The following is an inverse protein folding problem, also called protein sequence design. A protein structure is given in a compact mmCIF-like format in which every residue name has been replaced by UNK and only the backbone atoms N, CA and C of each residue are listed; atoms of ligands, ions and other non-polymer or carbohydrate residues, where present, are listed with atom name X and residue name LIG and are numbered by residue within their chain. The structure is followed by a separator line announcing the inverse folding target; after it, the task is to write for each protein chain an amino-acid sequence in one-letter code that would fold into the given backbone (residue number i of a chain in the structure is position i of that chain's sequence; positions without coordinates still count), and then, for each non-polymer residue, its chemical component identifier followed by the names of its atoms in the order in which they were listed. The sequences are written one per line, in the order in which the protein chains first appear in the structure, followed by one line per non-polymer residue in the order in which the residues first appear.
data_IF_897733267514
#
_entry.id   IF_897733267514
#
_cell.length_a   1.000
_cell.length_b   1.000
_cell.length_c   1.000
_cell.angle_alpha   90.00
_cell.angle_beta   90.00
_cell.angle_gamma   90.00
#
_symmetry.space_group_name_H-M   'P 1'
#
loop_
_entity.id
_entity.type
_entity.pdbx_description
1 polymer ?
#
# COMPACT_ATOMS: atom_id res chain seq x y z
N UNK A 1 0.40 5.18 8.12
CA UNK A 1 -0.15 4.14 7.46
C UNK A 1 0.43 3.86 6.25
N UNK A 2 1.23 4.53 5.24
CA UNK A 2 1.40 3.91 4.06
C UNK A 2 2.98 2.73 4.03
N UNK A 3 3.52 2.85 5.30
CA UNK A 3 4.41 2.23 5.32
C UNK A 3 3.73 0.54 5.21
N UNK A 4 3.05 0.41 5.87
CA UNK A 4 2.26 -0.66 5.90
C UNK A 4 1.79 -1.47 4.46
N UNK A 5 1.29 -0.58 3.52
CA UNK A 5 1.30 -1.31 1.91
C UNK A 5 2.76 -1.26 1.56
N UNK A 6 3.54 -1.16 1.43
CA UNK A 6 4.96 -1.22 1.05
C UNK A 6 5.56 -2.35 1.97
N UNK A 7 5.38 -2.62 2.99
CA UNK A 7 5.63 -4.26 3.21
C UNK A 7 4.99 -5.18 3.14
N UNK A 8 3.57 -4.93 2.81
CA UNK A 8 2.48 -6.05 2.14
C UNK A 8 2.93 -6.63 0.74
N UNK A 9 3.38 -5.34 -0.13
CA UNK A 9 3.70 -5.45 -1.24
C UNK A 9 4.82 -5.89 -1.54
N UNK A 10 6.06 -5.56 -0.69
CA UNK A 10 7.16 -6.49 -0.71
C UNK A 10 7.00 -8.17 -0.23
N UNK A 11 5.98 -8.20 0.37
CA UNK A 11 5.47 -9.63 0.68
C UNK A 11 5.26 -10.25 -0.68
N UNK A 12 3.91 -9.65 -0.73
CA UNK A 12 3.09 -10.64 -1.75
C UNK A 12 3.88 -10.79 -3.21
N UNK A 13 4.87 -9.81 -3.59
CA UNK A 13 5.70 -9.84 -4.77
C UNK A 13 6.68 -10.75 -4.73
N UNK A 14 7.49 -10.73 -3.62
CA UNK A 14 8.38 -11.35 -3.72
C UNK A 14 8.33 -12.92 -3.21
N UNK A 15 6.92 -13.15 -2.78
CA UNK A 15 6.77 -14.60 -2.67
C UNK A 15 6.79 -15.08 -3.35
N UNK A 16 6.31 -15.10 -4.95
CA UNK A 16 6.18 -16.04 -5.99
C UNK A 16 7.88 -16.11 -6.46
N UNK A 17 8.64 -15.06 -6.09
CA UNK A 17 10.70 -15.14 -6.59
C UNK A 17 10.64 -15.84 -5.93
N UNK A 18 10.68 -15.69 -4.68
CA UNK A 18 11.21 -16.88 -3.53
C UNK A 18 11.05 -17.86 -3.82
N UNK A 19 9.63 -18.83 -4.08
CA UNK A 19 9.78 -19.85 -4.38
C UNK A 19 10.19 -20.52 -5.64
N UNK A 20 10.13 -19.46 -6.80
CA UNK A 20 11.30 -19.90 -8.16
C UNK A 20 12.48 -20.12 -8.12
N UNK A 21 13.23 -18.90 -7.25
CA UNK A 21 14.65 -19.08 -6.64
C UNK A 21 14.93 -20.45 -5.95
N UNK A 22 14.08 -20.73 -4.77
CA UNK A 22 14.61 -21.63 -4.15
C UNK A 22 14.37 -23.56 -4.87
N UNK A 23 13.37 -23.28 -5.48
CA UNK A 23 13.61 -24.38 -6.65
C UNK A 23 14.57 -24.29 -7.96
N UNK A 24 15.11 -23.02 -7.58
CA UNK A 24 16.42 -23.10 -8.99
C UNK A 24 15.82 -23.21 -10.43
N UNK A 25 14.76 -22.72 -10.76
CA UNK A 25 14.19 -22.56 -11.62
C UNK A 25 14.32 -21.09 -12.46
N UNK A 26 15.13 -21.00 -12.70
CA UNK A 26 15.41 -19.55 -13.46
C UNK A 26 15.01 -19.23 -14.86
N UNK A 27 14.48 -20.13 -15.60
CA UNK A 27 13.43 -19.77 -16.81
C UNK A 27 12.25 -19.32 -16.30
N UNK A 28 11.71 -20.28 -15.32
CA UNK A 28 9.97 -19.77 -15.10
C UNK A 28 10.14 -18.19 -14.17
N UNK A 29 11.45 -18.38 -13.34
CA UNK A 29 11.60 -16.56 -12.68
C UNK A 29 11.72 -15.57 -13.70
N UNK A 30 12.44 -15.83 -14.85
CA UNK A 30 12.63 -15.02 -15.50
C UNK A 30 11.07 -14.33 -16.17
N UNK A 31 10.81 -15.09 -16.86
CA UNK A 31 9.49 -15.58 -17.69
C UNK A 31 8.39 -14.84 -16.23
N UNK A 32 8.12 -14.82 -15.29
CA UNK A 32 7.54 -14.49 -14.65
C UNK A 32 8.22 -13.03 -13.75
N UNK A 33 9.53 -12.68 -13.85
CA UNK A 33 9.73 -11.11 -14.06
C UNK A 33 9.49 -10.49 -14.94
N UNK A 34 9.37 -10.82 -15.99
CA UNK A 34 9.07 -10.08 -17.53
C UNK A 34 7.73 -9.14 -17.19
N UNK A 35 6.74 -10.40 -17.07
CA UNK A 35 5.67 -10.84 -16.90
C UNK A 35 4.91 -9.89 -15.62
N UNK A 36 5.51 -9.61 -14.44
CA UNK A 36 5.45 -9.06 -13.56
C UNK A 36 5.72 -7.00 -13.67
N UNK A 37 6.74 -7.22 -14.53
CA UNK A 37 6.73 -5.74 -14.39
C UNK A 37 6.47 -5.24 -15.54
N UNK A 38 5.82 -5.98 -16.45
CA UNK A 38 5.28 -5.27 -17.58
C UNK A 38 3.84 -4.77 -17.19
N UNK A 39 3.39 -5.76 -16.94
CA UNK A 39 1.71 -5.82 -15.93
C UNK A 39 1.74 -4.81 -15.07
N UNK A 40 2.80 -4.63 -14.50
CA UNK A 40 2.50 -3.90 -13.02
C UNK A 40 2.75 -2.43 -13.27
N UNK A 41 3.44 -2.12 -14.14
CA UNK A 41 2.91 -0.27 -14.71
C UNK A 41 1.71 -0.05 -15.66
N UNK A 42 0.96 -0.86 -16.28
CA UNK A 42 0.05 -0.91 -16.89
C UNK A 42 -0.94 -0.88 -15.63
N UNK A 43 -1.11 -1.51 -14.89
CA UNK A 43 -2.04 -2.23 -13.55
C UNK A 43 -2.22 -0.89 -12.91
N UNK A 44 -0.75 -0.59 -12.40
CA UNK A 44 -0.61 0.72 -11.45
C UNK A 44 -1.38 2.26 -12.05
N UNK A 45 -0.74 2.38 -13.08
CA UNK A 45 -0.75 3.86 -13.70
C UNK A 45 -2.31 3.94 -14.47
N UNK A 46 -2.66 2.85 -15.14
CA UNK A 46 -3.89 3.01 -15.96
C UNK A 46 -5.01 3.18 -14.87
N UNK A 47 -5.10 2.17 -13.66
CA UNK A 47 -6.15 2.26 -12.61
C UNK A 47 -5.97 3.52 -12.03
N UNK A 48 -5.19 4.25 -11.70
CA UNK A 48 -4.99 5.93 -11.35
C UNK A 48 -5.45 6.70 -11.97
N UNK A 49 -5.17 6.19 -13.46
CA UNK A 49 -5.63 7.53 -14.70
C UNK A 49 -7.38 7.34 -14.52
N UNK A 50 -7.80 6.15 -14.44
CA UNK A 50 -8.93 6.16 -14.29
C UNK A 50 -10.09 6.52 -12.81
N UNK A 51 -8.92 6.62 -11.34
CA UNK A 51 -9.77 7.52 -10.96
C UNK A 51 -9.65 8.72 -10.62
N UNK A 52 -8.45 9.12 -11.53
CA UNK A 52 -8.40 10.60 -11.45
C UNK A 52 -9.81 11.25 -13.11
N UNK A 53 -9.76 9.97 -13.84
CA UNK A 53 -10.80 10.46 -14.57
C UNK A 53 -12.12 11.16 -13.79
N UNK A 54 -12.31 10.20 -12.60
CA UNK A 54 -13.76 10.15 -11.64
C UNK A 54 -13.48 11.76 -11.07
N UNK A 55 -12.40 12.13 -10.51
CA UNK A 55 -12.05 13.35 -10.23
C UNK A 55 -12.40 14.35 -10.92
N UNK A 56 -11.85 14.08 -12.31
CA UNK A 56 -12.38 14.91 -12.94
C UNK A 56 -13.61 15.60 -13.91
N UNK A 57 -14.23 14.51 -13.42
CA UNK A 57 -15.85 14.92 -13.44
C UNK A 57 -16.71 15.58 -12.25
N UNK A 58 -15.94 15.44 -10.81
CA UNK A 58 -16.36 16.13 -9.63
C UNK A 58 -16.02 17.55 -9.96
N UNK A 59 -14.67 17.64 -10.15
CA UNK A 59 -14.43 19.38 -10.64
C UNK A 59 -15.13 19.88 -11.91
N UNK A 60 -15.42 19.09 -12.26
CA UNK A 60 -16.50 20.09 -13.46
C UNK A 60 -18.19 20.21 -12.93
N UNK A 61 -18.23 19.29 -12.44
CA UNK A 61 -19.70 19.59 -11.43
C UNK A 61 -18.91 20.51 -10.03
N UNK A 62 -18.01 21.46 -9.88
CA UNK A 62 -18.14 22.09 -9.17
C UNK A 62 -18.12 21.50 -7.63
N UNK A 63 -17.92 20.28 -7.42
CA UNK A 63 -18.23 19.46 -6.02
C UNK A 63 -16.68 19.25 -5.71
N UNK A 64 -15.41 19.69 -6.54
CA UNK A 64 -14.18 19.23 -5.75
C UNK A 64 -13.30 20.46 -6.23
N UNK A 65 -12.85 21.69 -5.94
CA UNK A 65 -11.91 22.39 -6.80
C UNK A 65 -10.25 21.92 -6.47
N UNK A 66 -10.25 20.44 -6.13
CA UNK A 66 -9.26 20.20 -6.02
C UNK A 66 -8.22 20.43 -4.95
N UNK A 67 -7.32 19.53 -4.90
CA UNK A 67 -6.43 18.61 -3.19
C UNK A 67 -5.47 19.90 -2.72
N UNK A 68 -4.91 20.65 -3.84
CA UNK A 68 -3.79 21.88 -3.03
C UNK A 68 -4.40 23.07 -4.22
N UNK A 69 -4.81 23.46 -5.33
CA UNK A 69 -5.51 24.33 -5.82
C UNK A 69 -6.36 24.49 -7.04
N UNK A 70 -7.15 25.37 -7.10
CA UNK A 70 -7.84 25.47 -7.95
C UNK A 70 -7.58 25.14 -9.52
N UNK A 71 -7.79 23.66 -9.59
CA UNK A 71 -8.04 23.15 -11.04
C UNK A 71 -8.84 23.07 -12.34
N UNK A 72 -9.85 23.80 -11.90
CA UNK A 72 -11.02 24.23 -12.63
C UNK A 72 -10.64 24.83 -13.79
N UNK A 73 -11.16 24.01 -15.68
CA UNK A 73 -11.02 25.16 -16.63
C UNK A 73 -12.74 25.45 -16.62
N UNK A 74 -12.85 26.65 -17.68
CA UNK A 74 -13.85 26.72 -18.19
C UNK A 74 -14.16 26.06 -19.39
N UNK A 75 -14.06 25.31 -20.17
CA UNK A 75 -14.56 23.98 -21.31
C UNK A 75 -14.03 22.98 -20.67
N UNK A 76 -14.82 22.19 -21.34
CA UNK A 76 -14.32 20.60 -21.07
C UNK A 76 -13.47 20.33 -21.77
N UNK A 77 -12.91 20.90 -23.26
CA UNK A 77 -11.66 20.28 -23.58
C UNK A 77 -10.42 20.40 -22.92
N UNK A 78 -10.54 22.17 -22.75
CA UNK A 78 -9.34 22.15 -21.66
C UNK A 78 -9.19 21.55 -20.18
N UNK A 79 -10.32 21.47 -19.50
CA UNK A 79 -10.43 20.33 -18.22
C UNK A 79 -9.70 18.67 -19.00
N UNK A 80 -10.33 18.27 -19.95
CA UNK A 80 -9.84 17.12 -20.54
C UNK A 80 -8.42 17.09 -21.05
N UNK A 81 -7.65 18.39 -21.95
CA UNK A 81 -6.38 18.10 -21.58
C UNK A 81 -5.59 18.47 -20.97
N UNK A 82 -6.04 19.06 -19.86
CA UNK A 82 -5.59 19.61 -18.34
C UNK A 82 -5.25 17.91 -17.84
N UNK A 83 -6.26 17.29 -18.02
CA UNK A 83 -6.23 15.66 -17.06
C UNK A 83 -5.42 14.65 -18.26
N UNK A 84 -5.53 14.88 -19.44
CA UNK A 84 -4.34 14.57 -20.64
C UNK A 84 -2.69 14.76 -19.87
N UNK A 85 -2.69 15.66 -19.99
CA UNK A 85 -1.30 16.19 -19.53
C UNK A 85 -0.38 15.85 -18.00
N UNK A 86 -1.49 16.21 -16.78
CA UNK A 86 -1.48 15.72 -15.84
C UNK A 86 -0.84 14.02 -15.50
N UNK A 87 -1.99 13.31 -16.43
CA UNK A 87 -1.68 12.09 -16.66
C UNK A 87 -0.33 11.53 -17.25
N UNK A 88 0.26 12.19 -18.13
CA UNK A 88 1.27 12.13 -19.04
C UNK A 88 2.51 12.16 -18.02
N UNK A 89 2.42 13.09 -17.30
CA UNK A 89 3.35 13.90 -16.18
C UNK A 89 3.57 13.10 -15.33
N UNK A 90 2.57 12.44 -15.00
CA UNK A 90 2.11 11.32 -13.60
C UNK A 90 2.74 9.82 -13.91
N UNK A 91 2.86 9.83 -15.31
CA UNK A 91 3.04 8.21 -15.62
C UNK A 91 4.51 8.31 -15.79
N UNK A 92 5.26 9.19 -16.04
CA UNK A 92 6.96 9.48 -15.68
C UNK A 92 7.67 8.78 -14.72
N UNK A 93 7.93 7.39 -15.04
CA UNK A 93 8.85 6.56 -14.14
C UNK A 93 10.23 7.01 -13.57
N UNK A 94 10.68 7.79 -14.34
CA UNK A 94 12.10 8.52 -13.77
C UNK A 94 11.86 9.63 -13.27
N UNK A 95 10.93 10.22 -12.52
CA UNK A 95 10.25 11.39 -11.91
C UNK A 95 11.04 11.38 -10.34
N UNK A 96 11.62 12.36 -10.16
CA UNK A 96 12.14 13.15 -8.32
C UNK A 96 11.00 12.03 -7.48
N UNK A 97 11.02 11.13 -7.09
CA UNK A 97 10.40 10.43 -6.36
C UNK A 97 10.86 10.36 -4.20
N UNK A 98 10.42 11.50 -3.64
CA UNK A 98 11.08 11.28 -2.44
C UNK A 98 10.55 10.36 -1.39
N UNK A 99 9.32 9.98 -1.65
CA UNK A 99 8.88 9.02 -0.74
C UNK A 99 7.76 9.30 0.27
N UNK A 100 7.49 10.40 0.52
CA UNK A 100 6.63 10.85 1.36
C UNK A 100 5.85 12.26 0.89
N UNK A 101 4.32 12.36 1.83
CA UNK A 101 3.72 13.32 1.44
C UNK A 101 4.24 14.46 1.67
N UNK A 102 4.54 15.73 0.91
CA UNK A 102 5.65 16.80 0.83
C UNK A 102 4.90 18.35 -0.12
N UNK A 103 5.32 19.00 0.35
CA UNK A 103 4.42 20.42 -0.92
C UNK A 103 4.99 20.10 -2.40
N UNK A 104 6.36 19.25 -2.17
CA UNK A 104 6.49 19.37 -4.00
C UNK A 104 6.55 17.75 -4.24
N UNK A 105 5.60 17.15 -3.88
CA UNK A 105 5.92 15.81 -4.04
C UNK A 105 5.30 15.41 -5.20
N UNK A 106 5.57 14.35 -5.92
CA UNK A 106 5.17 13.76 -7.47
C UNK A 106 4.00 13.07 -7.36
N UNK A 107 3.02 14.02 -7.40
CA UNK A 107 1.29 13.70 -7.31
C UNK A 107 0.91 13.83 -9.26
N UNK A 108 -0.73 13.40 -8.75
CA UNK A 108 -1.62 13.95 -9.62
C UNK A 108 -2.26 15.06 -9.16
N UNK A 109 -2.40 16.02 -9.84
CA UNK A 109 -3.22 17.53 -9.71
C UNK A 109 -4.67 17.03 -9.31
N UNK A 110 -5.49 15.97 -9.43
CA UNK A 110 -6.28 15.73 -9.19
C UNK A 110 -6.73 14.27 -7.99
N UNK A 111 -5.75 13.64 -8.19
CA UNK A 111 -5.56 12.89 -6.37
C UNK A 111 -4.21 12.92 -6.26
N UNK A 112 -4.39 13.90 -5.20
CA UNK A 112 -2.54 14.35 -4.01
C UNK A 112 -2.11 12.50 -3.86
N UNK A 113 -3.46 12.01 -2.89
CA UNK A 113 -2.78 11.04 -2.42
C UNK A 113 -2.08 9.62 -3.19
N UNK A 114 -2.54 10.04 -4.86
CA UNK A 114 -2.08 8.98 -5.49
C UNK A 114 -0.54 9.24 -5.62
N UNK A 115 0.36 10.14 -5.09
CA UNK A 115 1.86 10.00 -4.81
C UNK A 115 2.31 8.36 -4.25
N UNK A 116 1.57 7.72 -4.00
CA UNK A 116 2.11 6.12 -3.09
C UNK A 116 2.40 5.07 -4.56
N UNK A 117 1.75 5.29 -5.92
CA UNK A 117 1.58 4.59 -6.86
C UNK A 117 3.12 4.89 -7.90
N UNK A 118 3.69 5.81 -7.88
CA UNK A 118 5.06 6.17 -8.45
C UNK A 118 5.80 5.26 -7.73
N UNK A 119 5.94 5.74 -6.01
CA UNK A 119 6.43 4.92 -5.11
C UNK A 119 6.45 2.93 -4.78
N UNK A 120 5.38 3.13 -5.53
CA UNK A 120 4.71 1.31 -5.33
C UNK A 120 5.34 0.98 -6.46
N UNK A 121 5.55 1.65 -8.01
CA UNK A 121 6.22 1.21 -8.88
C UNK A 121 7.76 1.10 -8.54
N UNK A 122 8.61 2.05 -8.22
CA UNK A 122 9.64 1.68 -8.02
C UNK A 122 10.26 0.84 -7.05
N UNK A 123 9.44 0.90 -6.01
CA UNK A 123 9.78 -0.14 -4.77
C UNK A 123 9.95 -1.19 -5.62
N UNK A 124 8.62 -1.84 -6.24
CA UNK A 124 8.69 -3.22 -7.26
C UNK A 124 10.01 -3.03 -8.08
N UNK A 125 10.14 -2.48 -8.84
CA UNK A 125 11.08 -2.85 -9.32
C UNK A 125 12.38 -2.80 -9.13
N UNK A 126 12.70 -2.16 -8.11
CA UNK A 126 14.28 -2.24 -6.78
C UNK A 126 14.06 -3.94 -5.82
N UNK A 127 12.72 -4.07 -5.90
CA UNK A 127 12.37 -5.46 -5.32
C UNK A 127 12.74 -6.59 -6.66
N UNK A 128 12.38 -6.62 -7.88
CA UNK A 128 12.76 -7.64 -8.92
C UNK A 128 14.22 -7.48 -9.52
N UNK A 129 15.13 -6.25 -8.87
CA UNK A 129 16.59 -6.01 -9.40
C UNK A 129 16.74 -6.96 -8.27
N UNK A 130 16.48 -6.91 -7.11
CA UNK A 130 17.72 -7.64 -5.99
C UNK A 130 16.86 -8.91 -6.11
N UNK A 131 15.85 -9.29 -6.42
CA UNK A 131 15.45 -11.01 -6.71
C UNK A 131 16.55 -11.74 -7.52
N UNK A 132 16.44 -10.83 -8.68
CA UNK A 132 17.76 -11.09 -9.68
C UNK A 132 19.29 -11.24 -9.42
N UNK A 133 19.40 -10.13 -8.51
CA UNK A 133 20.45 -10.29 -7.77
C UNK A 133 21.04 -10.74 -6.79
N UNK A 134 20.23 -11.94 -6.21
CA UNK A 134 19.99 -12.94 -5.28
C UNK A 134 19.59 -14.02 -5.32
N UNK A 135 19.20 -14.21 -7.05
CA UNK A 135 18.68 -15.34 -6.91
C UNK A 135 19.53 -16.70 -7.18
N UNK A 136 20.57 -16.74 -7.31
CA UNK A 136 21.76 -17.39 -6.92
C UNK A 136 22.47 -17.64 -5.48
N UNK A 137 22.30 -16.76 -4.93
CA UNK A 137 22.78 -16.76 -3.29
C UNK A 137 21.79 -17.71 -2.35
N UNK A 138 22.57 -18.10 -1.80
CA UNK A 138 21.72 -19.27 -0.48
C UNK A 138 21.11 -18.32 0.19
N UNK A 139 20.20 -19.39 0.98
CA UNK A 139 18.96 -18.58 1.74
C UNK A 139 19.27 -17.40 3.18
N UNK A 140 20.74 -18.09 3.13
CA UNK A 140 20.79 -16.99 4.55
C UNK A 140 21.67 -15.81 4.31
N UNK A 141 22.41 -16.07 2.80
CA UNK A 141 23.45 -14.69 2.30
C UNK A 141 22.15 -14.10 1.86
N UNK A 142 21.52 -14.32 1.00
CA UNK A 142 19.98 -13.78 0.59
C UNK A 142 19.50 -12.47 1.95
N UNK A 143 19.24 -13.33 3.12
CA UNK A 143 18.36 -12.92 4.33
C UNK A 143 19.27 -11.77 4.66
N UNK A 144 20.98 -12.11 4.70
CA UNK A 144 21.68 -11.50 4.98
C UNK A 144 21.61 -9.82 4.46
N UNK A 145 21.93 -10.36 3.12
CA UNK A 145 22.03 -8.67 2.01
C UNK A 145 20.89 -7.87 2.10
N UNK A 146 19.51 -8.51 2.37
CA UNK A 146 18.27 -8.30 2.31
C UNK A 146 18.37 -7.46 3.50
N UNK A 147 18.76 -7.68 4.88
CA UNK A 147 19.22 -6.85 6.19
C UNK A 147 20.38 -5.30 5.85
N UNK A 148 21.08 -6.29 4.76
CA UNK A 148 22.28 -4.98 4.58
C UNK A 148 21.21 -3.73 3.86
N UNK A 149 20.37 -4.41 3.09
CA UNK A 149 19.84 -3.33 1.81
C UNK A 149 18.71 -2.12 3.17
N UNK A 150 18.19 -3.17 3.98
CA UNK A 150 17.10 -2.37 4.67
C UNK A 150 17.89 -1.82 5.39
N UNK A 151 19.09 -1.60 6.52
CA UNK A 151 19.47 -0.68 6.86
C UNK A 151 20.23 0.57 6.22
N UNK A 152 20.60 -0.08 5.07
CA UNK A 152 21.32 1.34 4.46
C UNK A 152 20.21 2.04 3.88
N UNK A 153 19.13 1.69 2.93
CA UNK A 153 17.95 2.12 2.38
C UNK A 153 17.45 3.15 3.85
N UNK A 154 17.84 2.68 5.38
CA UNK A 154 17.09 3.37 6.04
C UNK A 154 17.73 4.90 6.59
N UNK A 155 19.23 4.43 6.34
CA UNK A 155 20.37 5.62 6.51
C UNK A 155 20.00 6.44 5.59
N UNK A 156 19.75 5.87 4.34
CA UNK A 156 19.39 7.06 3.29
C UNK A 156 18.54 7.17 3.20
N UNK A 157 17.57 7.44 4.02
CA UNK A 157 15.66 7.64 4.20
C UNK A 157 14.99 7.52 3.03
N UNK A 158 15.75 6.15 2.01
CA UNK A 158 14.56 5.72 1.12
C UNK A 158 13.54 4.37 1.80
N UNK A 159 12.69 4.95 2.89
CA UNK A 159 12.45 4.07 3.37
C UNK A 159 11.20 3.36 3.13
N UNK A 160 10.38 3.83 1.91
CA UNK A 160 9.68 2.65 0.87
C UNK A 160 10.55 1.83 0.26
N UNK A 161 11.91 1.56 0.12
CA UNK A 161 12.85 0.85 -0.74
C UNK A 161 13.11 -0.42 0.82
N UNK A 162 13.23 0.47 1.67
CA UNK A 162 12.99 -0.51 2.99
C UNK A 162 12.06 -1.29 3.40
N UNK A 163 10.67 -1.07 3.28
CA UNK A 163 9.39 -1.94 3.24
C UNK A 163 8.99 -2.16 2.88
N UNK A 164 9.70 -2.64 1.18
CA UNK A 164 9.72 -4.10 -0.08
C UNK A 164 10.66 -4.73 0.49
N UNK A 165 11.50 -4.23 1.07
CA UNK A 165 12.56 -5.40 1.68
C UNK A 165 12.33 -6.26 3.40
N UNK A 166 11.74 -5.42 3.60
CA UNK A 166 11.51 -6.03 4.85
C UNK A 166 10.01 -7.04 4.80
N UNK A 167 9.01 -6.59 3.53
CA UNK A 167 8.48 -7.34 3.35
C UNK A 167 8.92 -8.93 2.72
N UNK A 168 9.86 -8.71 1.79
CA UNK A 168 10.82 -10.00 1.52
C UNK A 168 11.43 -10.92 2.32
N UNK A 169 12.12 -9.89 3.41
CA UNK A 169 12.59 -10.89 4.37
C UNK A 169 11.54 -11.79 5.09
N UNK A 170 10.53 -11.11 5.77
CA UNK A 170 9.43 -11.69 5.89
C UNK A 170 8.60 -13.14 5.17
N UNK A 171 8.44 -13.02 4.10
CA UNK A 171 8.66 -13.59 3.16
C UNK A 171 9.71 -14.99 2.74
N UNK A 172 10.61 -14.82 2.97
CA UNK A 172 11.81 -15.27 2.78
C UNK A 172 11.96 -16.32 4.32
N UNK A 173 11.65 -15.73 5.53
CA UNK A 173 11.64 -16.66 6.57
C UNK A 173 10.59 -17.58 6.42
N UNK A 174 9.63 -16.83 6.40
CA UNK A 174 8.46 -17.77 6.05
C UNK A 174 8.42 -18.89 5.32
N UNK A 175 8.91 -18.75 4.03
CA UNK A 175 9.50 -20.38 3.24
C UNK A 175 10.70 -20.92 3.71
N UNK A 176 11.49 -20.16 4.82
CA UNK A 176 12.33 -21.35 5.84
C UNK A 176 11.77 -21.90 6.92
N UNK A 177 10.74 -21.07 7.66
CA UNK A 177 10.09 -22.31 8.62
C UNK A 177 8.97 -22.94 8.53
N UNK A 178 8.35 -22.88 7.01
CA UNK A 178 6.90 -23.45 6.80
C UNK A 178 7.53 -24.10 4.79
N UNK A 179 8.47 -25.01 4.66
CA UNK A 179 9.45 -25.64 4.17
C UNK A 179 7.71 -26.54 3.12
N UNK A 180 6.51 -26.35 3.77
CA UNK A 180 5.56 -27.36 3.49
C UNK A 180 4.97 -26.65 1.80
N UNK A 181 5.22 -25.39 1.95
CA UNK A 181 5.06 -23.87 1.64
C UNK A 181 5.37 -24.12 0.20
N UNK A 182 6.50 -24.38 -0.22
CA UNK A 182 7.09 -24.71 -1.33
C UNK A 182 6.45 -25.95 -2.31
N UNK A 183 5.95 -27.32 -1.43
CA UNK A 183 5.67 -28.42 -1.73
C UNK A 183 3.56 -28.21 -2.68
N UNK A 184 2.97 -27.35 -1.73
CA UNK A 184 1.97 -26.90 -2.05
C UNK A 184 1.52 -26.15 -3.28
N UNK A 185 2.71 -25.33 -4.20
CA UNK A 185 2.26 -24.50 -5.08
C UNK A 185 2.74 -25.44 -6.98
N UNK A 186 2.85 -27.15 -6.33
CA UNK A 186 1.91 -27.92 -7.81
C UNK A 186 0.45 -28.10 -7.64
N UNK A 187 0.45 -28.15 -8.87
CA UNK A 187 -1.51 -28.24 -8.79
C UNK A 187 -1.76 -29.57 -8.76
N UNK A 188 -2.11 -29.62 -7.58
CA UNK A 188 -2.64 -31.20 -7.37
C UNK A 188 -3.90 -30.66 -6.95
N UNK A 189 -5.28 -31.35 -7.66
CA UNK A 189 -6.65 -31.71 -7.71
C UNK A 189 -7.36 -31.71 -6.35
N UNK A 190 -6.86 -31.45 -5.41
CA UNK A 190 -7.18 -31.69 -4.22
C UNK A 190 -7.97 -30.71 -3.62
N UNK A 191 -8.74 -31.27 -2.37
CA UNK A 191 -9.77 -29.51 -1.90
C UNK A 191 -8.91 -28.91 -1.07
N UNK A 192 -8.49 -27.80 -1.06
CA UNK A 192 -7.19 -27.10 -0.04
C UNK A 192 -8.06 -27.14 1.19
N UNK A 193 -7.11 -28.28 2.02
CA UNK A 193 -7.82 -28.33 3.68
C UNK A 193 -6.71 -27.31 3.79
N UNK A 194 -7.62 -26.81 4.83
CA UNK A 194 -6.94 -25.47 5.34
C UNK A 194 -6.51 -26.43 6.89
N UNK A 195 -4.76 -26.75 6.47
CA UNK A 195 -4.02 -26.92 7.32
C UNK A 195 -3.90 -26.21 8.77
N UNK A 196 -4.75 -26.05 9.70
CA UNK A 196 -4.38 -25.32 10.88
C UNK A 196 -3.03 -26.06 11.04
N UNK A 197 -2.27 -26.19 11.33
CA UNK A 197 -0.56 -26.69 11.96
C UNK A 197 -0.72 -25.98 13.15
N UNK A 198 -1.44 -26.43 14.33
CA UNK A 198 -1.44 -25.61 15.43
C UNK A 198 -0.07 -25.18 15.58
N UNK A 199 0.32 -24.99 15.78
CA UNK A 199 2.41 -24.61 16.52
C UNK A 199 1.62 -25.04 18.00
N UNK A 200 2.02 -25.59 18.57
CA UNK A 200 1.78 -25.29 20.16
C UNK A 200 2.88 -24.54 20.82
N UNK A 201 2.68 -22.97 20.38
CA UNK A 201 3.28 -21.89 20.88
C UNK A 201 3.19 -22.17 22.52
N UNK A 202 4.71 -21.78 23.36
CA UNK A 202 4.56 -21.61 24.55
C UNK A 202 3.71 -20.41 25.06
N UNK A 203 2.72 -20.01 26.09
CA UNK A 203 2.38 -18.91 26.75
C UNK A 203 3.26 -17.77 26.97
N UNK A 204 4.59 -17.49 26.79
CA UNK A 204 5.48 -16.88 26.41
C UNK A 204 5.58 -16.67 25.04
N UNK A 205 5.60 -17.10 24.06
CA UNK A 205 5.82 -16.97 22.56
C UNK A 205 4.49 -16.05 22.14
N UNK A 206 3.23 -16.96 22.37
CA UNK A 206 2.11 -16.60 22.32
C UNK A 206 2.12 -15.24 23.04
N UNK A 207 2.58 -14.73 23.92
CA UNK A 207 2.38 -13.42 25.21
C UNK A 207 3.28 -12.11 23.67
N UNK A 208 4.27 -12.57 23.63
CA UNK A 208 5.61 -12.30 22.75
C UNK A 208 4.98 -11.76 21.13
N UNK A 209 4.21 -12.40 20.50
CA UNK A 209 3.55 -12.13 19.38
C UNK A 209 2.79 -11.02 19.41
N UNK A 210 1.60 -11.00 20.37
CA UNK A 210 0.46 -10.09 20.69
C UNK A 210 1.24 -8.60 21.41
N UNK A 211 2.48 -8.72 22.32
CA UNK A 211 2.82 -7.43 22.28
C UNK A 211 3.50 -6.68 21.50
N UNK A 212 4.49 -7.92 20.22
CA UNK A 212 4.88 -7.57 19.14
C UNK A 212 3.59 -6.68 17.98
N UNK A 213 2.99 -6.90 18.23
CA UNK A 213 1.59 -6.98 17.31
C UNK A 213 0.95 -5.60 18.13
N UNK A 214 0.77 -5.40 18.50
CA UNK A 214 0.57 -4.04 19.73
C UNK A 214 1.42 -3.17 19.71
N UNK A 215 2.58 -3.26 19.73
CA UNK A 215 3.73 -2.71 19.70
C UNK A 215 3.68 -2.01 18.01
N UNK A 216 3.53 -2.70 16.83
CA UNK A 216 3.40 -2.79 15.69
C UNK A 216 2.14 -1.23 15.45
N UNK A 217 1.02 -1.50 15.94
CA UNK A 217 -0.31 -0.60 16.09
C UNK A 217 0.35 0.27 16.51
N UNK A 218 0.93 0.36 17.64
CA UNK A 218 1.17 1.43 18.26
C UNK A 218 2.34 3.08 17.84
N UNK A 219 3.28 1.98 17.10
CA UNK A 219 4.31 2.83 16.29
C UNK A 219 3.45 3.48 14.71
N UNK A 220 2.83 2.23 14.16
CA UNK A 220 1.79 2.85 12.69
C UNK A 220 0.92 3.87 13.03
N UNK A 221 0.80 4.35 14.53
CA UNK A 221 -0.45 4.76 15.00
C UNK A 221 0.15 6.38 15.29
N UNK A 222 1.06 6.72 15.24
CA UNK A 222 2.22 7.99 15.56
C UNK A 222 1.42 9.38 15.02
N UNK A 223 1.18 9.99 16.18
CA UNK A 223 0.31 11.56 15.70
C UNK A 223 1.70 12.39 15.02
N UNK A 224 0.77 13.39 14.34
CA UNK A 224 1.49 14.14 13.49
C UNK A 224 2.02 15.05 14.38
N UNK A 225 1.01 15.41 15.19
CA UNK A 225 1.28 16.54 16.77
C UNK A 225 2.04 15.70 18.00
N UNK A 226 2.92 16.63 18.87
CA UNK A 226 3.69 15.77 19.76
C UNK A 226 2.57 15.36 21.01
N UNK A 227 1.92 17.01 21.20
CA UNK A 227 1.12 17.11 22.65
C UNK A 227 -0.64 16.28 22.18
N UNK A 228 -0.98 15.64 22.88
CA UNK A 228 -2.03 14.63 22.48
C UNK A 228 -3.33 15.00 23.68
N UNK A 229 -3.53 16.20 23.98
CA UNK A 229 -4.28 16.79 24.83
C UNK A 229 -4.07 16.63 25.98
N UNK A 230 -4.65 15.41 26.66
CA UNK A 230 -5.09 14.96 27.97
C UNK A 230 -3.87 13.60 27.98
N UNK A 231 -3.14 13.57 27.22
CA UNK A 231 -2.12 12.64 27.44
C UNK A 231 -0.66 13.25 27.72
N UNK A 232 -0.51 14.45 27.10
CA UNK A 232 0.61 15.20 27.22
C UNK A 232 1.23 15.00 25.91
N UNK A 233 2.79 14.82 26.11
CA UNK A 233 3.37 14.67 25.04
C UNK A 233 4.19 13.45 25.06
N UNK A 234 3.42 12.87 26.20
CA UNK A 234 4.38 11.57 25.91
C UNK A 234 3.32 10.85 25.70
N UNK A 235 4.32 9.50 25.23
CA UNK A 235 5.42 8.94 25.26
C UNK A 235 6.07 9.51 23.64
N UNK A 236 5.26 10.48 22.59
CA UNK A 236 6.14 10.53 21.67
C UNK A 236 6.59 11.47 20.97
N UNK A 237 7.38 12.52 22.53
CA UNK A 237 8.17 13.26 22.46
C UNK A 237 9.63 12.35 23.09
N UNK A 238 9.57 11.29 23.74
CA UNK A 238 10.58 10.39 23.91
C UNK A 238 11.24 9.46 22.74
N UNK A 239 9.70 8.96 22.02
CA UNK A 239 10.14 8.21 20.45
C UNK A 239 10.75 9.21 19.58
N UNK A 240 10.32 10.43 19.47
CA UNK A 240 10.72 11.33 18.36
C UNK A 240 12.26 11.68 18.50
N UNK A 241 12.48 11.76 20.23
CA UNK A 241 13.98 11.74 20.46
C UNK A 241 15.16 10.81 20.63
N UNK A 242 14.03 9.43 19.80
CA UNK A 242 15.13 8.16 19.51
C UNK A 242 15.52 8.05 18.03
N UNK A 243 14.72 9.75 17.63
CA UNK A 243 15.32 9.21 16.19
C UNK A 243 16.62 9.58 15.21
N UNK A 244 17.44 9.01 14.92
CA UNK A 244 18.39 9.59 14.94
C UNK A 244 18.99 10.92 14.08
N UNK A 245 19.96 11.44 14.51
CA UNK A 245 20.30 12.86 14.62
C UNK A 245 20.08 13.77 13.03
N UNK A 246 20.55 12.59 12.13
CA UNK A 246 20.87 12.51 11.08
C UNK A 246 19.61 12.86 9.94
N UNK A 247 18.63 12.16 10.19
CA UNK A 247 17.22 12.19 10.01
C UNK A 247 16.74 12.88 9.75
N UNK A 248 16.29 13.73 8.01
CA UNK A 248 15.25 14.73 8.45
C UNK A 248 14.21 14.87 9.32
N UNK A 249 14.26 16.06 10.28
CA UNK A 249 13.01 16.33 11.15
C UNK A 249 11.74 16.24 10.17
N UNK A 250 11.86 16.72 8.78
CA UNK A 250 10.42 16.66 8.51
C UNK A 250 9.81 15.28 8.23
N UNK A 251 10.54 14.29 7.97
CA UNK A 251 10.09 13.21 7.37
C UNK A 251 10.44 12.18 8.94
N UNK A 252 10.92 12.17 10.37
CA UNK A 252 11.40 11.25 11.70
C UNK A 252 9.83 10.44 11.76
N UNK A 253 8.60 10.82 10.98
CA UNK A 253 7.05 10.26 11.46
C UNK A 253 7.64 8.84 10.32
N UNK A 254 8.34 8.82 9.29
CA UNK A 254 8.55 7.57 8.50
C UNK A 254 9.07 6.48 9.50
N UNK A 255 10.18 6.91 10.43
CA UNK A 255 11.12 5.76 11.05
C UNK A 255 10.07 5.17 11.76
N UNK A 256 9.20 5.16 12.48
CA UNK A 256 8.25 4.10 13.45
C UNK A 256 7.77 3.85 12.76
N UNK A 257 6.77 4.71 11.85
CA UNK A 257 5.83 3.87 10.63
C UNK A 257 6.61 2.73 9.81
N UNK A 258 7.67 2.74 9.73
CA UNK A 258 8.29 1.70 9.31
C UNK A 258 8.43 0.41 9.78
N UNK A 259 8.98 0.67 11.66
CA UNK A 259 9.47 -0.30 12.09
C UNK A 259 7.75 -0.94 12.64
N UNK A 260 7.16 -0.09 12.75
CA UNK A 260 5.69 -0.41 12.85
C UNK A 260 4.81 -1.40 11.77
N UNK A 261 4.92 -1.09 10.81
CA UNK A 261 4.87 -2.28 9.73
C UNK A 261 5.40 -3.58 9.73
N UNK A 262 6.69 -3.36 9.83
CA UNK A 262 7.53 -4.82 10.06
C UNK A 262 7.21 -5.20 10.94
N UNK A 263 7.01 -4.79 11.91
CA UNK A 263 6.15 -5.50 13.83
C UNK A 263 5.18 -6.04 13.69
N UNK A 264 3.74 -5.49 12.72
CA UNK A 264 3.02 -5.24 12.58
C UNK A 264 2.32 -6.64 11.53
N UNK A 265 3.41 -6.35 10.33
CA UNK A 265 3.70 -7.71 9.31
C UNK A 265 3.99 -9.40 9.95
N UNK A 266 5.42 -8.52 10.40
CA UNK A 266 5.78 -9.88 11.34
C UNK A 266 4.94 -11.13 12.24
N UNK A 267 4.30 -10.43 13.18
CA UNK A 267 3.79 -11.03 14.32
C UNK A 267 2.19 -11.48 13.72
N UNK A 268 1.73 -10.33 12.39
CA UNK A 268 0.15 -11.70 11.50
C UNK A 268 0.69 -13.10 10.62
N UNK A 269 2.31 -12.40 10.14
CA UNK A 269 2.79 -13.52 9.43
C UNK A 269 3.23 -15.03 10.41
N UNK A 270 3.21 -14.76 11.51
CA UNK A 270 4.36 -16.24 12.54
C UNK A 270 3.15 -16.64 13.49
N UNK A 271 1.94 -15.52 14.15
CA UNK A 271 1.11 -15.90 14.89
C UNK A 271 -0.42 -16.00 14.05
N UNK A 272 -0.82 -17.05 13.39
CA UNK A 272 -2.22 -16.86 12.76
C UNK A 272 -3.39 -16.71 13.57
N UNK A 273 -3.54 -16.43 14.66
CA UNK A 273 -4.80 -16.36 15.90
C UNK A 273 -4.66 -15.05 15.95
N UNK A 274 -3.93 -14.27 15.01
CA UNK A 274 -4.04 -12.94 15.12
C UNK A 274 -4.86 -12.23 13.98
N UNK A 275 -4.65 -13.38 13.02
CA UNK A 275 -5.32 -13.23 11.28
C UNK A 275 -6.39 -13.70 11.27
N UNK A 276 -7.32 -14.27 12.63
CA UNK A 276 -8.93 -14.61 12.90
C UNK A 276 -9.52 -13.71 12.11
N UNK A 277 -9.69 -12.25 12.61
CA UNK A 277 -10.40 -11.13 12.05
C UNK A 277 -10.31 -10.93 11.18
N UNK A 278 -9.18 -11.12 10.48
CA UNK A 278 -8.96 -10.78 8.73
C UNK A 278 -9.43 -11.97 8.14
N UNK A 279 -9.64 -12.93 8.60
CA UNK A 279 -10.42 -13.95 7.76
C UNK A 279 -11.80 -14.27 7.49
N UNK A 280 -12.32 -12.60 8.43
CA UNK A 280 -13.94 -12.57 8.24
C UNK A 280 -14.30 -12.07 6.81
N UNK A 281 -15.22 -12.40 6.44
CA UNK A 281 -15.86 -12.17 5.40
C UNK A 281 -16.02 -10.27 4.74
N UNK A 282 -16.25 -9.74 5.64
CA UNK A 282 -16.18 -8.19 5.63
C UNK A 282 -15.06 -7.80 5.53
N UNK A 283 -14.12 -8.30 6.61
CA UNK A 283 -12.57 -8.22 6.46
C UNK A 283 -12.14 -8.55 4.76
N UNK A 284 -12.73 -9.51 4.50
CA UNK A 284 -11.72 -10.09 2.96
C UNK A 284 -13.05 -9.30 2.17
N UNK A 285 -13.96 -8.40 1.85
CA UNK A 285 -14.85 -7.69 0.87
C UNK A 285 -14.21 -6.47 1.33
N UNK A 286 -13.55 -6.14 2.48
CA UNK A 286 -12.80 -4.79 2.71
C UNK A 286 -11.34 -5.01 2.01
N UNK A 287 -10.81 -5.65 1.92
CA UNK A 287 -9.37 -5.92 1.09
C UNK A 287 -9.79 -6.44 -0.13
N UNK A 288 -10.89 -6.71 -0.78
CA UNK A 288 -11.10 -6.56 -2.20
C UNK A 288 -11.17 -5.37 -2.88
N UNK A 289 -11.70 -4.39 -2.07
CA UNK A 289 -12.07 -3.12 -2.22
C UNK A 289 -11.19 -1.91 -2.18
N UNK A 290 -9.93 -2.68 -1.26
CA UNK A 290 -9.17 -2.09 -0.40
C UNK A 290 -8.11 -0.72 -1.50
N UNK A 291 -7.72 -0.58 -2.29
CA UNK A 291 -7.50 -0.07 -3.54
C UNK A 291 -8.72 0.97 -3.85
N UNK A 292 -9.90 0.62 -4.35
CA UNK A 292 -10.95 1.53 -5.09
C UNK A 292 -11.17 2.28 -3.53
N UNK A 293 -11.01 1.82 -2.31
CA UNK A 293 -11.24 2.67 -1.60
C UNK A 293 -10.18 3.77 -0.87
N UNK A 294 -9.06 3.18 -1.05
CA UNK A 294 -8.07 4.40 -1.12
C UNK A 294 -7.97 5.17 -2.16
N UNK A 295 -8.76 5.22 -3.60
CA UNK A 295 -8.97 5.84 -4.80
C UNK A 295 -9.83 6.69 -5.06
N UNK A 296 -10.90 6.19 -3.90
CA UNK A 296 -12.39 7.01 -4.21
C UNK A 296 -12.36 7.90 -3.03
N UNK A 297 -11.93 7.53 -1.56
CA UNK A 297 -12.06 8.17 -0.54
C UNK A 297 -11.92 9.63 -0.50
N UNK A 298 -10.94 10.56 -0.84
CA UNK A 298 -10.21 11.57 -0.76
C UNK A 298 -11.43 12.89 -1.99
N UNK A 299 -11.79 11.90 -3.01
CA UNK A 299 -12.97 13.10 -3.92
C UNK A 299 -14.15 12.30 -3.75
N UNK A 300 -14.42 11.59 -3.22
CA UNK A 300 -15.75 11.48 -2.47
C UNK A 300 -16.51 11.99 -1.06
N UNK A 301 -15.14 11.76 -0.12
CA UNK A 301 -15.34 12.82 0.99
C UNK A 301 -15.28 14.16 0.41
N UNK A 302 -14.60 14.88 -0.20
CA UNK A 302 -14.87 16.26 -0.43
C UNK A 302 -16.40 16.74 -1.53
N UNK A 303 -16.76 15.68 -2.03
CA UNK A 303 -17.68 15.97 -2.99
C UNK A 303 -19.02 16.35 -2.13
N UNK A 304 -18.88 15.25 -1.33
CA UNK A 304 -20.05 14.18 -0.32
C UNK A 304 -20.08 15.66 0.70
N UNK A 305 -19.41 14.91 1.31
CA UNK A 305 -19.35 15.24 2.88
C UNK A 305 -18.80 16.54 2.94
N UNK A 306 -18.13 17.39 2.52
CA UNK A 306 -17.31 18.94 2.17
C UNK A 306 -18.22 19.70 1.89
N UNK A 307 -18.63 19.22 0.52
CA UNK A 307 -19.47 20.32 -0.50
C UNK A 307 -21.09 20.00 -0.37
N UNK A 308 -21.68 18.45 -0.21
CA UNK A 308 -23.22 18.63 0.34
C UNK A 308 -23.96 19.10 1.52
N UNK A 309 -22.76 18.17 2.46
CA UNK A 309 -23.49 17.46 3.55
C UNK A 309 -22.87 18.37 4.62
N UNK A 310 -21.91 18.87 4.72
CA UNK A 310 -21.38 20.02 5.61
C UNK A 310 -22.20 21.56 6.00
N UNK A 311 -22.94 22.18 4.65
CA UNK A 311 -23.66 23.08 4.55
C UNK A 311 -24.93 22.76 5.35
N UNK A 312 -25.90 21.71 4.80
CA UNK A 312 -26.84 21.24 5.25
C UNK A 312 -26.85 21.13 6.93
N UNK A 313 -25.66 20.79 7.21
CA UNK A 313 -25.57 20.11 9.06
C UNK A 313 -25.21 21.86 9.51
N UNK A 314 -24.71 22.78 8.98
CA UNK A 314 -24.35 24.01 9.29
C UNK A 314 -25.79 24.54 9.33
N UNK A 315 -26.47 24.05 8.71
CA UNK A 315 -27.70 24.90 8.33
C UNK A 315 -28.79 24.39 9.89
N UNK A 316 -28.58 23.22 9.64
CA UNK A 316 -30.10 22.20 10.28
C UNK A 316 -29.56 21.16 11.69
N UNK A 317 -28.42 21.27 11.48
CA UNK A 317 -27.82 20.54 12.86
C UNK A 317 -26.92 20.94 14.22
N UNK A 318 -26.55 22.60 13.45
CA UNK A 318 -25.84 22.81 14.54
C UNK A 318 -23.96 22.22 14.10
N UNK A 319 -23.71 22.54 15.32
CA UNK A 319 -21.66 21.86 15.24
C UNK A 319 -21.54 21.17 16.60
N UNK A 320 -22.85 20.69 17.55
CA UNK A 320 -22.27 18.83 18.30
C UNK A 320 -21.77 18.17 17.71
N UNK A 321 -21.01 17.10 18.40
CA UNK A 321 -20.40 15.85 17.74
C UNK A 321 -21.30 15.27 17.07
N UNK A 322 -22.80 15.50 17.74
CA UNK A 322 -23.22 14.16 17.04
C UNK A 322 -24.30 14.48 15.87
N UNK A 323 -24.26 16.06 15.70
CA UNK A 323 -24.56 16.36 14.12
C UNK A 323 -23.49 16.20 13.00
N UNK A 324 -22.00 15.50 13.24
CA UNK A 324 -21.36 15.24 12.04
C UNK A 324 -21.92 13.84 12.02
N UNK A 325 -22.46 12.90 12.97
CA UNK A 325 -22.11 11.42 12.87
C UNK A 325 -23.63 10.98 11.38
N UNK A 326 -24.43 11.54 10.91
CA UNK A 326 -25.13 11.46 9.82
C UNK A 326 -24.09 12.00 8.63
N UNK A 327 -23.19 12.92 8.28
CA UNK A 327 -22.85 13.26 7.67
C UNK A 327 -21.24 12.32 7.15
N UNK A 328 -20.93 11.60 8.71
CA UNK A 328 -19.98 10.70 7.99
C UNK A 328 -20.29 9.17 7.47
N UNK A 329 -21.69 8.82 8.22
CA UNK A 329 -22.06 7.34 7.65
C UNK A 329 -22.53 7.78 6.67
N UNK A 330 -23.42 8.38 5.84
CA UNK A 330 -23.59 8.74 4.52
C UNK A 330 -21.60 8.99 3.41
N UNK A 331 -21.31 9.65 3.87
CA UNK A 331 -19.81 9.54 3.02
C UNK A 331 -19.44 8.32 3.49
N UNK A 332 -19.05 7.63 4.36
CA UNK A 332 -18.77 5.83 4.35
C UNK A 332 -19.39 5.29 3.57
N UNK A 333 -20.81 5.17 3.36
CA UNK A 333 -21.42 4.76 2.74
C UNK A 333 -21.23 4.54 0.90
N UNK A 334 -21.34 6.09 0.74
CA UNK A 334 -20.87 6.82 -0.36
C UNK A 334 -19.44 6.20 -0.91
N UNK A 335 -18.39 6.08 -0.01
CA UNK A 335 -17.10 5.58 -0.20
C UNK A 335 -17.25 4.27 -0.91
N UNK A 336 -18.11 3.44 0.59
CA UNK A 336 -17.76 1.71 -0.36
C UNK A 336 -18.85 1.90 -1.51
N UNK A 337 -19.60 2.16 -1.47
CA UNK A 337 -20.66 2.24 -3.15
C UNK A 337 -19.37 2.66 -4.28
N UNK A 338 -19.16 3.67 -4.16
CA UNK A 338 -17.82 3.79 -5.53
C UNK A 338 -16.91 3.16 -5.04
N UNK A 339 -16.48 2.12 -4.20
CA UNK A 339 -15.20 1.50 -4.52
C UNK A 339 -15.72 0.28 -4.74
N UNK A 340 -16.87 0.14 -4.65
CA UNK A 340 -17.21 -0.90 -5.52
C UNK A 340 -17.63 -1.18 -6.79
N UNK A 341 -18.11 -0.29 -7.13
CA UNK A 341 -18.21 -0.11 -8.89
C UNK A 341 -16.32 0.53 -9.71
N UNK A 342 -15.93 0.94 -8.86
CA UNK A 342 -14.52 1.31 -9.27
C UNK A 342 -14.08 -0.22 -9.09
N UNK A 343 -13.76 -1.26 -8.16
CA UNK A 343 -13.15 -1.86 -8.01
C UNK A 343 -13.42 -3.09 -9.24
N UNK A 344 -15.01 -3.22 -10.10
CA UNK A 344 -15.09 -3.84 -11.22
C UNK A 344 -14.67 -3.00 -12.34
N UNK A 345 -13.81 -1.77 -12.41
CA UNK A 345 -13.80 -1.33 -13.43
C UNK A 345 -11.99 -1.45 -13.39
N UNK A 346 -11.07 -1.40 -12.07
CA UNK A 346 -9.77 -1.85 -11.72
C UNK A 346 -9.86 -3.49 -12.61
N UNK A 347 -10.51 -4.10 -11.94
CA UNK A 347 -10.79 -5.62 -12.67
C UNK A 347 -10.60 -5.86 -13.80
N UNK A 348 -11.48 -5.09 -14.72
CA UNK A 348 -11.18 -4.76 -16.10
C UNK A 348 -9.66 -4.25 -16.62
N UNK A 349 -9.33 -3.50 -16.23
CA UNK A 349 -8.04 -2.90 -16.09
C UNK A 349 -6.68 -3.53 -16.38
N UNK A 350 -6.57 -4.77 -14.59
CA UNK A 350 -6.04 -6.18 -14.79
C UNK A 350 -6.34 -7.00 -16.44
N UNK A 351 -7.35 -7.26 -16.12
CA UNK A 351 -7.90 -8.41 -17.31
C UNK A 351 -7.25 -7.46 -18.73
N UNK A 352 -7.47 -6.97 -19.11
CA UNK A 352 -7.09 -5.87 -20.26
C UNK A 352 -5.49 -5.42 -20.12
N UNK A 353 -4.64 -5.41 -19.41
CA UNK A 353 -2.98 -5.28 -18.86
C UNK A 353 -2.29 -6.70 -19.03
N UNK A 354 -3.35 -8.03 -18.98
CA UNK A 354 -3.01 -9.47 -19.06
C UNK A 354 -3.43 -9.69 -20.35
N UNK A 355 -4.49 -9.81 -21.39
CA UNK A 355 -4.12 -9.40 -22.77
C UNK A 355 -3.77 -8.91 -23.26
N UNK A 356 -3.17 -7.88 -23.35
CA UNK A 356 -1.91 -7.35 -23.82
C UNK A 356 -0.45 -7.51 -23.50
N UNK A 357 -0.33 -8.32 -22.66
CA UNK A 357 0.66 -9.42 -22.64
C UNK A 357 0.53 -10.28 -23.09
N UNK A 358 -0.17 -11.64 -23.45
CA UNK A 358 -0.79 -12.49 -24.17
C UNK A 358 -0.18 -11.96 -25.39
N UNK A 359 -0.50 -10.99 -26.07
CA UNK A 359 -0.67 -10.52 -27.19
C UNK A 359 1.00 -10.35 -27.52
N UNK A 360 1.50 -9.37 -26.89
CA UNK A 360 2.67 -8.97 -27.31
C UNK A 360 4.39 -10.00 -27.16
N UNK A 361 4.14 -10.51 -25.72
CA UNK A 361 4.65 -11.94 -25.41
C UNK A 361 4.93 -12.97 -26.49
N UNK A 362 6.04 -13.14 -26.37
CA UNK A 362 6.31 -14.35 -27.86
C UNK A 362 5.89 -15.80 -27.16
N UNK A 363 5.22 -16.71 -27.10
CA UNK A 363 5.26 -17.97 -26.84
C UNK A 363 6.11 -18.51 -27.17
N UNK A 364 6.99 -18.70 -26.33
CA UNK A 364 8.63 -19.29 -26.03
C UNK A 364 8.73 -20.66 -25.23
#
# INVERSE_FOLDING_TARGET
MVALFFVISGYALGYRFLVLIRKRDADRMLTALASSTFRRYIRLYASTGLACLIALVLVRLRMDDGMRAPIHKETFMDQLWNWIFDLVRFCNPFAEIIGWVNPKVFDSKYLGQMWSIPVEYRGSVALFSFCTAACKLTARDRMILTWIVIVVCNVWQAVYISGFMAGLFIADLSLKRHPERLAKQIPSNTPSGRLNTAENFSSRVRLGYVWLFMLGLFLSSQPDEVNLGILGPYPWRFLKGLVPAWWDKTRGHLFWNGIGALSLTYALEFYPSLQKPLHWRFSQYLGDLSFGIYATHPPVYIAVCQRMLQPFRQHYLGDSYIAYLPGFLITLWAVFTVADYFSRIDKAVVNFASRVQKTLFLDR
#
